data_IF_588620067518
#
_entry.id   IF_588620067518
#
_cell.length_a   1.000
_cell.length_b   1.000
_cell.length_c   1.000
_cell.angle_alpha   90.00
_cell.angle_beta   90.00
_cell.angle_gamma   90.00
#
_symmetry.space_group_name_H-M   'P 1'
#
loop_
_entity.id
_entity.type
_entity.pdbx_description
1 polymer ?
#
# COMPACT_ATOMS: atom_id res chain seq x y z
N UNK A 1 17.78 -9.64 6.72
CA UNK A 1 16.37 -8.48 6.46
C UNK A 1 16.86 -7.65 6.47
N UNK A 2 16.99 -6.63 5.32
CA UNK A 2 17.09 -4.88 5.41
C UNK A 2 16.57 -4.14 6.18
N UNK A 3 15.89 -4.42 6.94
CA UNK A 3 15.53 -3.11 7.58
C UNK A 3 15.96 -3.76 9.54
N UNK A 4 16.18 -2.50 9.91
CA UNK A 4 16.88 -2.07 11.11
C UNK A 4 16.00 -1.18 11.95
N UNK A 5 15.25 -1.36 12.54
CA UNK A 5 14.82 -3.03 13.93
C UNK A 5 14.38 -3.79 12.80
N UNK A 6 14.55 -4.97 12.29
CA UNK A 6 14.08 -6.18 12.05
C UNK A 6 12.14 -6.27 12.29
N UNK A 7 11.48 -5.47 12.88
CA UNK A 7 10.53 -5.45 13.29
C UNK A 7 10.02 -4.23 13.39
N UNK A 8 8.06 -3.05 13.13
CA UNK A 8 8.28 -1.86 13.61
C UNK A 8 7.36 -2.07 14.48
N UNK A 9 6.98 -1.22 15.27
CA UNK A 9 6.06 -1.01 16.20
C UNK A 9 4.83 -0.05 15.42
N UNK A 10 3.57 -0.08 15.57
CA UNK A 10 2.83 0.53 14.64
C UNK A 10 1.58 0.93 15.56
N UNK A 11 1.23 2.17 15.76
CA UNK A 11 0.63 2.91 16.60
C UNK A 11 -0.93 3.09 16.15
N UNK A 12 -2.05 2.48 16.50
CA UNK A 12 -3.65 3.12 15.90
C UNK A 12 -4.11 3.53 16.98
N UNK A 13 -5.22 4.47 16.50
CA UNK A 13 -6.35 5.16 17.59
C UNK A 13 -7.47 4.28 17.03
N UNK A 14 -7.59 3.21 16.07
CA UNK A 14 -8.95 2.84 15.92
C UNK A 14 -8.85 3.06 14.31
N UNK A 15 -9.67 3.83 13.66
CA UNK A 15 -10.12 3.50 12.36
C UNK A 15 -8.87 5.03 11.49
N UNK A 16 -7.96 5.66 12.42
CA UNK A 16 -7.20 6.88 11.89
C UNK A 16 -6.16 6.33 11.49
N UNK A 17 -5.74 5.12 11.03
CA UNK A 17 -4.70 4.19 10.25
C UNK A 17 -3.60 4.14 11.28
N UNK A 18 -2.22 3.82 10.67
CA UNK A 18 -1.25 3.50 11.64
C UNK A 18 -0.27 4.74 11.53
N UNK A 19 0.36 4.76 12.95
CA UNK A 19 1.75 5.69 13.21
C UNK A 19 2.66 4.82 13.76
N UNK A 20 3.87 5.51 12.68
CA UNK A 20 5.30 4.79 13.11
C UNK A 20 5.22 5.09 14.37
N UNK A 21 5.72 3.94 15.14
CA UNK A 21 6.20 4.46 16.49
C UNK A 21 7.69 4.88 17.28
N UNK A 22 8.69 4.20 16.01
CA UNK A 22 10.08 4.51 16.17
C UNK A 22 10.53 4.37 14.43
N UNK A 23 11.74 5.15 14.55
CA UNK A 23 12.10 4.83 13.47
C UNK A 23 12.71 3.46 12.91
N UNK A 24 11.94 3.16 11.57
CA UNK A 24 12.62 2.48 10.40
C UNK A 24 13.57 2.80 9.93
N UNK A 25 14.78 2.08 9.53
CA UNK A 25 16.01 2.23 8.88
C UNK A 25 15.80 1.03 8.03
N UNK A 26 15.90 1.54 6.42
CA UNK A 26 15.79 0.26 5.04
C UNK A 26 17.45 0.56 5.14
N UNK A 27 18.19 -0.59 4.85
CA UNK A 27 20.04 -0.34 4.58
C UNK A 27 19.67 -1.61 3.39
N UNK A 28 19.43 -0.77 2.31
CA UNK A 28 19.21 -1.34 0.74
C UNK A 28 20.88 -1.80 0.27
N UNK A 29 21.24 -2.55 -0.84
CA UNK A 29 22.67 -2.54 -1.76
C UNK A 29 23.55 -1.10 -1.08
N UNK A 30 22.90 -0.15 -1.31
CA UNK A 30 23.08 0.69 -2.15
C UNK A 30 22.82 2.16 -1.58
N UNK A 31 21.31 1.64 -0.84
CA UNK A 31 20.69 2.68 -0.74
C UNK A 31 20.47 2.59 0.79
N UNK A 32 20.32 3.88 1.60
CA UNK A 32 19.76 4.05 3.24
C UNK A 32 19.08 5.43 3.25
N UNK A 33 17.75 4.30 3.56
CA UNK A 33 16.30 5.59 4.13
C UNK A 33 16.26 5.39 5.83
N UNK A 34 15.92 6.92 6.02
CA UNK A 34 15.28 6.88 7.49
C UNK A 34 13.99 7.55 7.39
N UNK A 35 13.00 6.46 7.81
CA UNK A 35 11.59 6.76 8.02
C UNK A 35 11.50 7.46 9.56
N UNK A 36 11.27 8.69 9.82
CA UNK A 36 11.25 8.97 11.47
C UNK A 36 10.41 8.55 11.87
N UNK A 37 10.03 8.42 13.63
CA UNK A 37 9.04 7.90 14.71
C UNK A 37 8.12 9.07 13.97
N UNK A 38 6.99 8.49 14.23
CA UNK A 38 5.67 9.85 14.02
C UNK A 38 5.52 9.82 12.32
N UNK A 39 5.72 9.21 11.16
CA UNK A 39 5.12 8.80 10.07
C UNK A 39 4.02 8.01 10.15
N UNK A 40 2.83 8.99 9.77
CA UNK A 40 1.56 8.25 9.32
C UNK A 40 1.54 7.37 7.84
N UNK A 41 1.26 6.03 8.00
CA UNK A 41 1.36 5.31 7.06
C UNK A 41 -0.25 4.81 6.87
N UNK A 42 -0.39 4.09 5.53
CA UNK A 42 -1.21 3.72 5.14
C UNK A 42 -1.53 1.89 4.96
N UNK A 43 -0.25 1.65 4.93
CA UNK A 43 -0.08 0.59 5.16
C UNK A 43 -0.20 0.56 3.61
N UNK A 44 -0.83 -1.12 3.08
CA UNK A 44 -1.72 -1.62 1.68
C UNK A 44 -2.79 -1.62 1.43
N UNK A 45 -3.14 0.01 1.05
CA UNK A 45 -4.40 0.59 0.22
C UNK A 45 -4.75 -0.53 -0.91
N UNK A 46 -5.62 -1.99 0.00
CA UNK A 46 -5.97 -2.65 -0.71
C UNK A 46 -7.12 -2.40 -1.04
N UNK A 47 -8.06 -3.01 -2.36
CA UNK A 47 -9.39 -2.86 -2.73
C UNK A 47 -10.18 -4.10 -2.15
N UNK A 48 -11.35 -4.31 -1.40
CA UNK A 48 -11.79 -5.44 -0.28
C UNK A 48 -11.94 -6.57 -1.55
N UNK A 49 -12.20 -6.62 -2.63
CA UNK A 49 -12.37 -7.95 -3.49
C UNK A 49 -11.24 -8.73 -3.98
N UNK A 50 -10.00 -7.98 -3.34
CA UNK A 50 -8.74 -8.75 -3.44
C UNK A 50 -7.92 -8.55 -2.08
N UNK A 51 -8.25 -8.27 -0.71
CA UNK A 51 -7.70 -8.90 0.46
C UNK A 51 -7.97 -10.43 0.58
N UNK A 52 -8.33 -10.97 -0.03
CA UNK A 52 -8.47 -12.48 -0.29
C UNK A 52 -6.80 -12.61 -0.74
N UNK A 53 -5.99 -12.19 -1.57
CA UNK A 53 -4.49 -12.49 -2.26
C UNK A 53 -3.73 -11.19 -1.41
N UNK A 54 -4.16 -10.68 -1.02
CA UNK A 54 -3.39 -9.15 -0.49
C UNK A 54 -3.47 -8.69 0.49
N UNK A 55 -3.46 -9.32 1.84
CA UNK A 55 -3.89 -8.71 3.19
C UNK A 55 -3.14 -7.22 3.59
N UNK A 56 -3.97 -6.48 4.00
CA UNK A 56 -3.51 -5.20 4.77
C UNK A 56 -2.15 -5.27 5.85
N UNK A 57 -1.65 -6.27 6.00
CA UNK A 57 -0.19 -6.19 6.41
C UNK A 57 0.34 -8.00 6.27
N UNK A 58 1.76 -8.15 6.19
CA UNK A 58 2.31 -9.36 5.89
C UNK A 58 4.19 -9.09 5.88
N UNK A 59 4.47 -9.78 5.64
CA UNK A 59 6.14 -9.80 4.87
C UNK A 59 6.28 -8.49 4.03
N UNK A 60 5.83 -7.54 3.70
CA UNK A 60 5.57 -6.71 3.04
C UNK A 60 5.42 -5.48 3.66
N UNK A 61 4.51 -5.10 5.21
CA UNK A 61 4.58 -4.17 5.48
C UNK A 61 5.58 -2.98 6.15
N UNK A 62 7.05 -3.36 6.21
CA UNK A 62 8.00 -2.68 6.25
C UNK A 62 8.33 -1.95 4.78
N UNK A 63 8.23 -2.81 3.82
CA UNK A 63 8.34 -2.18 2.43
C UNK A 63 7.34 -1.06 2.02
N UNK A 64 5.44 -1.38 2.82
CA UNK A 64 4.84 -0.70 2.39
C UNK A 64 5.17 0.87 3.11
N UNK A 65 5.45 0.56 4.49
CA UNK A 65 5.80 2.14 5.53
C UNK A 65 6.61 2.57 4.49
N UNK A 66 7.67 1.95 4.34
CA UNK A 66 9.21 2.38 3.75
C UNK A 66 8.57 3.29 2.23
N UNK A 67 7.63 2.33 1.29
CA UNK A 67 7.31 2.85 0.22
C UNK A 67 6.15 4.64 0.10
N UNK A 68 5.46 4.50 1.10
CA UNK A 68 4.85 5.67 1.43
C UNK A 68 5.20 6.45 1.93
N UNK A 69 6.71 6.52 2.96
CA UNK A 69 7.32 7.60 2.77
C UNK A 69 7.89 8.06 1.76
N UNK A 70 8.51 7.30 0.86
CA UNK A 70 9.40 7.83 -0.35
C UNK A 70 8.15 8.54 -1.25
N UNK A 71 6.81 8.09 -1.35
CA UNK A 71 5.81 8.67 -2.48
C UNK A 71 5.63 10.05 -1.70
N UNK A 72 5.97 10.32 -0.59
CA UNK A 72 5.55 11.66 0.30
C UNK A 72 6.61 12.44 0.49
N UNK A 73 7.58 12.08 0.99
CA UNK A 73 8.60 12.78 1.05
C UNK A 73 9.76 12.71 -0.12
N UNK A 74 10.28 11.44 -0.47
CA UNK A 74 10.94 11.19 -1.00
C UNK A 74 11.15 11.92 -2.70
N UNK A 75 9.84 11.60 -3.02
CA UNK A 75 9.13 12.32 -4.94
C UNK A 75 9.69 13.86 -4.20
N UNK A 76 8.81 14.84 -3.10
CA UNK A 76 8.58 15.83 -2.86
C UNK A 76 10.16 16.59 -2.66
N UNK A 77 11.20 16.00 -2.21
CA UNK A 77 12.58 16.53 -2.30
C UNK A 77 13.33 16.59 -3.26
N UNK A 78 12.59 15.57 -4.65
CA UNK A 78 13.78 14.94 -5.50
C UNK A 78 14.53 14.18 -5.31
N UNK A 79 14.35 13.44 -4.02
CA UNK A 79 15.44 12.56 -3.71
C UNK A 79 15.99 10.36 -4.33
N UNK A 80 14.28 10.58 -4.76
CA UNK A 80 13.49 9.57 -5.62
C UNK A 80 12.83 9.84 -6.82
N UNK A 81 12.44 9.60 -7.72
CA UNK A 81 11.35 8.97 -8.91
C UNK A 81 10.20 7.93 -8.27
N UNK A 82 8.91 9.10 -8.58
CA UNK A 82 8.15 7.67 -8.75
C UNK A 82 8.52 5.98 -8.98
N UNK A 83 9.15 6.05 -10.26
CA UNK A 83 9.55 4.81 -10.40
C UNK A 83 10.62 3.86 -9.56
N UNK A 84 11.29 4.82 -9.02
CA UNK A 84 12.55 4.27 -8.20
C UNK A 84 11.79 3.64 -7.14
N UNK A 85 11.28 4.68 -6.52
CA UNK A 85 10.40 4.30 -5.36
C UNK A 85 9.29 3.05 -5.39
N UNK A 86 8.48 2.73 -6.41
CA UNK A 86 8.06 1.07 -6.68
C UNK A 86 9.10 0.51 -7.09
N UNK A 87 10.29 0.60 -7.58
CA UNK A 87 11.29 -0.11 -8.20
C UNK A 87 12.33 -0.66 -6.43
N UNK A 88 12.50 0.31 -5.62
CA UNK A 88 12.84 -0.23 -4.21
C UNK A 88 11.47 -0.90 -3.60
N UNK A 89 10.27 -0.53 -3.52
CA UNK A 89 9.33 -1.16 -3.06
C UNK A 89 9.09 -2.65 -3.21
N UNK A 90 9.21 -2.89 -4.55
CA UNK A 90 9.47 -4.58 -5.14
C UNK A 90 11.03 -5.15 -4.65
N UNK A 91 12.10 -3.98 -4.63
CA UNK A 91 13.11 -4.73 -3.93
C UNK A 91 13.46 -4.99 -2.64
N UNK A 92 12.84 -4.23 -1.80
CA UNK A 92 12.56 -4.06 -0.10
C UNK A 92 11.83 -5.66 -0.36
N UNK A 93 10.64 -5.65 -0.59
CA UNK A 93 9.54 -7.08 -1.02
C UNK A 93 10.34 -8.73 -1.08
N UNK A 94 11.28 -8.15 -2.04
CA UNK A 94 12.43 -9.38 -2.36
C UNK A 94 13.16 -9.85 -1.64
N UNK A 95 14.39 -8.36 -0.75
CA UNK A 95 14.62 -8.81 0.09
C UNK A 95 14.31 -9.14 1.76
N UNK A 96 12.59 -9.31 1.88
CA UNK A 96 12.06 -9.42 2.79
C UNK A 96 11.65 -10.54 2.76
N UNK A 97 11.99 -11.40 1.70
CA UNK A 97 11.05 -12.93 1.35
C UNK A 97 10.14 -12.69 0.55
N UNK A 98 9.17 -11.59 -0.10
CA UNK A 98 7.83 -11.65 -0.49
C UNK A 98 8.01 -13.05 -1.43
N UNK A 99 6.80 -13.50 -1.86
CA UNK A 99 6.81 -14.70 -3.14
C UNK A 99 7.22 -13.88 -4.52
N UNK A 100 7.67 -14.07 -5.64
CA UNK A 100 7.93 -14.05 -6.86
C UNK A 100 6.79 -13.32 -7.49
N UNK A 101 5.08 -13.94 -7.55
CA UNK A 101 4.33 -13.54 -7.87
C UNK A 101 3.66 -12.06 -7.32
N UNK A 102 3.62 -12.23 -5.90
CA UNK A 102 2.93 -11.20 -5.41
C UNK A 102 3.66 -10.29 -5.34
N UNK A 103 4.86 -9.92 -4.62
CA UNK A 103 5.57 -8.70 -5.16
C UNK A 103 5.47 -8.07 -6.63
N UNK A 104 5.65 -9.04 -7.80
CA UNK A 104 4.55 -8.23 -9.38
C UNK A 104 3.62 -7.65 -9.15
N UNK A 105 2.69 -8.19 -8.46
CA UNK A 105 1.37 -7.75 -8.48
C UNK A 105 1.25 -6.74 -7.85
N UNK A 106 1.84 -6.33 -6.15
CA UNK A 106 1.58 -5.46 -5.53
C UNK A 106 2.53 -4.47 -6.49
N UNK A 107 3.54 -4.68 -6.85
CA UNK A 107 4.58 -3.58 -7.92
C UNK A 107 3.51 -2.84 -8.63
N UNK A 108 2.75 -3.68 -9.83
CA UNK A 108 1.77 -3.46 -10.68
C UNK A 108 0.48 -2.26 -10.11
N UNK A 109 0.00 -2.51 -9.11
CA UNK A 109 -1.20 -2.01 -8.11
C UNK A 109 -0.65 -0.89 -8.11
N UNK A 110 0.55 -0.49 -7.38
CA UNK A 110 1.25 0.93 -6.92
C UNK A 110 1.59 1.43 -8.28
N UNK A 111 2.18 1.19 -9.19
CA UNK A 111 1.70 1.65 -10.33
C UNK A 111 0.39 2.58 -11.41
N UNK A 112 -0.40 1.31 -11.33
CA UNK A 112 -2.21 2.38 -11.72
C UNK A 112 -2.11 2.75 -10.52
N UNK A 113 -1.51 3.11 -8.94
CA UNK A 113 -1.65 3.93 -8.13
C UNK A 113 -1.41 5.35 -8.59
N UNK A 114 0.07 5.07 -9.16
CA UNK A 114 0.83 6.43 -9.41
C UNK A 114 -0.05 6.80 -10.86
N UNK A 115 -0.80 6.51 -11.26
CA UNK A 115 -1.39 7.15 -12.68
C UNK A 115 -2.56 7.77 -11.84
N UNK A 116 -3.09 7.72 -10.88
CA UNK A 116 -4.30 8.29 -10.31
C UNK A 116 -3.62 9.86 -9.49
N UNK A 117 -2.68 9.77 -9.30
CA UNK A 117 -1.68 10.92 -8.02
C UNK A 117 -1.29 11.85 -8.98
N UNK A 118 -1.25 13.18 -8.95
CA UNK A 118 -0.89 13.93 -9.77
C UNK A 118 0.93 14.23 -9.98
N UNK A 119 0.99 14.22 -8.57
CA UNK A 119 3.09 13.87 -8.08
C UNK A 119 3.52 12.68 -8.98
N UNK A 120 2.68 11.53 -9.07
CA UNK A 120 3.37 10.45 -9.36
C UNK A 120 3.22 10.35 -11.00
N UNK A 121 2.45 10.44 -11.46
CA UNK A 121 1.91 10.12 -13.14
C UNK A 121 3.20 10.69 -14.16
N UNK A 122 4.01 11.74 -13.89
CA UNK A 122 5.14 12.39 -14.65
C UNK A 122 6.04 11.08 -14.69
N UNK A 123 6.27 10.31 -16.21
CA UNK A 123 7.24 9.40 -16.53
C UNK A 123 6.06 8.14 -16.56
N UNK A 124 5.06 8.27 -16.18
CA UNK A 124 4.49 6.91 -16.46
C UNK A 124 4.02 5.79 -17.52
N UNK A 125 4.18 6.62 -18.62
CA UNK A 125 4.25 5.73 -19.99
C UNK A 125 5.03 5.17 -20.14
N UNK A 126 6.46 5.36 -19.36
CA UNK A 126 7.84 4.26 -19.86
C UNK A 126 7.35 3.19 -19.36
N UNK A 127 6.46 3.21 -18.21
CA UNK A 127 6.26 1.93 -17.71
C UNK A 127 5.15 0.99 -17.86
N UNK A 128 3.98 1.64 -18.78
CA UNK A 128 3.04 1.24 -19.05
C UNK A 128 3.45 -0.74 -19.50
N UNK A 129 3.88 -0.50 -20.77
CA UNK A 129 3.97 -1.96 -21.49
C UNK A 129 4.23 -2.75 -20.35
N UNK A 130 5.11 -2.55 -19.11
CA UNK A 130 5.11 -3.54 -17.95
C UNK A 130 4.33 -3.88 -16.98
N UNK A 131 3.36 -2.81 -17.22
CA UNK A 131 2.23 -2.93 -15.90
C UNK A 131 1.31 -3.69 -17.17
N UNK A 132 0.82 -3.34 -18.44
CA UNK A 132 -0.02 -4.27 -18.89
C UNK A 132 0.47 -5.60 -19.45
N UNK A 133 1.49 -5.67 -19.47
CA UNK A 133 1.55 -7.75 -19.42
C UNK A 133 1.27 -8.06 -18.24
N UNK A 134 1.93 -7.29 -17.43
CA UNK A 134 1.38 -8.76 -16.02
C UNK A 134 0.24 -8.32 -15.35
N UNK A 135 -0.49 -7.40 -16.21
CA UNK A 135 -1.70 -7.05 -15.79
C UNK A 135 -2.99 -8.36 -16.22
N UNK A 136 -2.28 -8.65 -17.56
CA UNK A 136 -2.95 -9.01 -18.42
C UNK A 136 -2.67 -10.54 -18.03
N UNK A 137 -1.60 -11.04 -17.90
CA UNK A 137 -1.00 -12.49 -16.85
C UNK A 137 -1.68 -12.39 -15.77
N UNK A 138 -2.01 -11.40 -14.96
CA UNK A 138 -2.34 -11.51 -13.69
C UNK A 138 -4.42 -11.88 -13.54
N UNK A 139 -4.83 -11.56 -14.72
CA UNK A 139 -6.39 -11.39 -15.06
C UNK A 139 -7.05 -12.55 -14.79
N UNK A 140 -6.59 -13.61 -15.25
CA UNK A 140 -7.67 -14.70 -15.34
C UNK A 140 -7.32 -15.47 -13.83
N UNK A 141 -6.49 -14.89 -13.13
CA UNK A 141 -6.10 -15.45 -11.29
C UNK A 141 -6.67 -14.14 -10.30
N UNK A 142 -6.82 -13.68 -10.77
CA UNK A 142 -6.73 -12.37 -10.17
C UNK A 142 -8.96 -11.74 -9.82
N UNK A 143 -9.08 -11.87 -11.43
CA UNK A 143 -10.39 -11.46 -11.79
C UNK A 143 -12.05 -12.57 -11.30
N UNK A 144 -11.71 -13.48 -11.27
CA UNK A 144 -12.84 -14.06 -11.25
C UNK A 144 -13.19 -14.61 -9.39
N UNK A 145 -12.14 -14.72 -8.66
CA UNK A 145 -12.59 -14.60 -7.02
C UNK A 145 -12.54 -13.22 -6.96
N UNK A 146 -12.56 -11.87 -7.27
CA UNK A 146 -12.40 -10.63 -6.87
C UNK A 146 -14.09 -10.54 -7.89
N UNK A 147 -14.59 -10.98 -8.52
CA UNK A 147 -15.96 -10.65 -8.98
C UNK A 147 -16.79 -11.41 -8.39
N UNK A 148 -16.52 -12.64 -7.86
CA UNK A 148 -17.28 -13.11 -6.80
C UNK A 148 -17.10 -13.17 -5.63
N UNK A 149 -16.67 -11.93 -5.01
CA UNK A 149 -16.02 -11.22 -3.66
C UNK A 149 -17.09 -10.04 -3.78
N UNK A 150 -17.49 -9.19 -4.63
CA UNK A 150 -18.07 -8.13 -5.25
C UNK A 150 -19.93 -8.10 -4.53
N UNK A 151 -21.01 -9.32 -5.14
CA UNK A 151 -21.76 -9.69 -4.89
C UNK A 151 -22.22 -9.88 -2.88
N UNK A 152 -21.38 -10.56 -2.41
CA UNK A 152 -20.84 -10.94 -1.51
C UNK A 152 -21.17 -10.05 -0.10
N UNK A 153 -19.82 -8.89 -0.70
CA UNK A 153 -19.88 -7.38 -0.11
C UNK A 153 -20.82 -6.76 -0.19
N UNK A 154 -21.58 -6.65 -1.54
CA UNK A 154 -22.68 -6.21 -1.34
C UNK A 154 -23.85 -6.10 -0.81
N UNK A 155 -24.45 -7.65 -0.61
CA UNK A 155 -25.18 -8.11 0.63
C UNK A 155 -24.87 -8.24 1.96
N UNK A 156 -23.56 -8.37 1.99
CA UNK A 156 -23.18 -8.00 3.51
C UNK A 156 -23.74 -6.20 4.35
N UNK A 157 -22.99 -5.36 3.32
CA UNK A 157 -23.48 -4.11 3.21
C UNK A 157 -24.51 -3.76 2.94
N UNK A 158 -25.75 -4.71 2.48
CA UNK A 158 -27.17 -3.98 3.02
C UNK A 158 -27.77 -4.58 4.15
N UNK A 159 -26.89 -5.67 4.81
CA UNK A 159 -27.61 -6.25 5.71
C UNK A 159 -27.12 -5.61 6.82
N UNK A 160 -26.00 -5.15 6.93
CA UNK A 160 -25.58 -4.83 8.30
C UNK A 160 -26.32 -3.32 8.21
N UNK A 161 -26.02 -2.20 7.00
CA UNK A 161 -27.55 -0.97 6.54
C UNK A 161 -28.53 -1.17 7.23
N UNK A 162 -29.24 -2.38 7.19
CA UNK A 162 -30.59 -3.18 7.77
C UNK A 162 -30.85 -2.66 8.97
N UNK A 163 -29.74 -3.80 9.60
CA UNK A 163 -29.53 -3.71 11.36
C UNK A 163 -29.09 -3.21 11.99
N UNK A 164 -28.11 -2.37 11.93
CA UNK A 164 -27.13 -0.86 12.17
C UNK A 164 -27.73 0.29 12.00
N UNK A 165 -28.68 0.42 11.19
CA UNK A 165 -28.71 1.72 10.61
C UNK A 165 -27.59 2.34 9.75
N UNK A 166 -27.44 3.87 9.78
CA UNK A 166 -26.61 4.50 9.59
C UNK A 166 -25.00 4.92 10.08
N UNK A 167 -25.72 4.71 11.77
CA UNK A 167 -24.75 4.30 12.51
C UNK A 167 -24.01 3.67 13.27
N UNK A 168 -23.71 2.23 12.33
CA UNK A 168 -22.85 1.00 12.46
C UNK A 168 -21.45 2.08 12.22
N UNK A 169 -20.56 1.64 12.87
CA UNK A 169 -18.81 2.36 12.50
C UNK A 169 -19.02 0.61 11.37
N UNK A 170 -18.66 1.32 9.63
CA UNK A 170 -18.61 -0.21 9.47
C UNK A 170 -16.87 -0.37 9.36
N UNK A 171 -16.55 -1.48 9.51
CA UNK A 171 -15.34 -1.65 9.12
C UNK A 171 -14.25 -1.43 8.38
N UNK A 172 -14.58 -0.62 7.14
CA UNK A 172 -13.83 -0.52 5.87
C UNK A 172 -14.11 1.21 5.82
N UNK A 173 -14.84 1.76 6.58
CA UNK A 173 -14.75 3.52 6.62
C UNK A 173 -13.82 3.77 7.12
N UNK A 174 -12.14 3.72 6.81
CA UNK A 174 -11.49 4.83 6.92
C UNK A 174 -11.81 6.47 7.55
N UNK A 175 -11.90 6.72 8.58
CA UNK A 175 -12.22 8.29 8.63
C UNK A 175 -10.79 8.84 7.89
N UNK A 176 -10.87 9.18 7.04
CA UNK A 176 -10.14 10.53 6.63
C UNK A 176 -9.86 11.60 7.09
N UNK A 177 -8.60 11.64 7.87
CA UNK A 177 -8.27 12.53 8.40
C UNK A 177 -8.77 14.14 8.36
N UNK A 178 -10.27 14.26 9.01
CA UNK A 178 -10.22 16.00 8.97
C UNK A 178 -9.17 16.56 8.80
N UNK A 179 -8.24 17.50 8.56
CA UNK A 179 -7.62 18.54 7.96
C UNK A 179 -7.05 18.76 9.88
N UNK A 180 -6.22 17.99 10.51
CA UNK A 180 -6.00 18.62 11.73
C UNK A 180 -4.18 18.75 11.54
N UNK A 181 -4.64 20.68 11.46
CA UNK A 181 -3.16 21.38 11.83
C UNK A 181 -1.33 21.01 11.79
N UNK A 182 -1.09 22.01 10.28
CA UNK A 182 0.69 21.54 10.60
C UNK A 182 1.34 22.34 11.71
N UNK A 183 2.26 21.47 12.49
CA UNK A 183 3.40 21.90 13.25
C UNK A 183 4.38 21.54 12.41
#
# INVERSE_FOLDING_TARGET
MPFDPPAAVLRTSGADGWTLAEPLIYLGRRDRFVVPAGFATDLASVPRPVLWLVPESGPYTLAAVLHDWLCTVGIRTRAVTSREADGLFRRAMREAGVPVLLRWLMWTAVRWGALADAERRPGWLLSAPGVLVISVLAAPLVLPPSLLAVPGLAVYAGLERLVSGDDGVRPWTRRRNGSGTPW
#
